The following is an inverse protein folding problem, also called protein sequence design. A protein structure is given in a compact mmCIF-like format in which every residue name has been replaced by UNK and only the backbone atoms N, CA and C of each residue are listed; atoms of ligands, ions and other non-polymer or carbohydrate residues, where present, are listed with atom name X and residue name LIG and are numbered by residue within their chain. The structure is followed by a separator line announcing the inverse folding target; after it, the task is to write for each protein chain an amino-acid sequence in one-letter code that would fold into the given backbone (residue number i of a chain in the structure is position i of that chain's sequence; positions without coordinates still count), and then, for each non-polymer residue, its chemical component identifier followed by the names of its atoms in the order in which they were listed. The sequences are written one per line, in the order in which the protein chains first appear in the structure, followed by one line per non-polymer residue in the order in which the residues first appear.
data_IF_820614840701
#
_entry.id   IF_820614840701
#
_cell.length_a   1.000
_cell.length_b   1.000
_cell.length_c   1.000
_cell.angle_alpha   90.00
_cell.angle_beta   90.00
_cell.angle_gamma   90.00
#
_symmetry.space_group_name_H-M   'P 1'
#
loop_
_entity.id
_entity.type
_entity.pdbx_description
1 polymer ?
#
# COMPACT_ATOMS: atom_id res chain seq x y z
N UNK A 1 48.05 -35.31 39.45
CA UNK A 1 47.54 -33.88 39.21
C UNK A 1 46.60 -33.53 37.79
N UNK A 2 45.44 -33.80 37.57
CA UNK A 2 44.92 -33.79 36.22
C UNK A 2 44.28 -32.58 35.53
N UNK A 3 44.82 -31.71 34.92
CA UNK A 3 44.04 -30.19 34.98
C UNK A 3 43.38 -30.60 33.72
N UNK A 4 42.10 -30.68 33.73
CA UNK A 4 41.37 -30.57 32.75
C UNK A 4 40.84 -28.83 32.55
N UNK A 5 41.07 -28.42 31.23
CA UNK A 5 40.85 -27.38 30.46
C UNK A 5 39.63 -27.39 29.74
N UNK A 6 38.77 -26.31 30.70
CA UNK A 6 37.08 -26.06 30.16
C UNK A 6 37.08 -24.68 29.10
N UNK A 7 36.86 -25.49 27.91
CA UNK A 7 36.52 -24.26 26.69
C UNK A 7 35.50 -24.27 26.58
N UNK A 8 35.50 -22.98 27.03
CA UNK A 8 33.58 -22.06 26.87
C UNK A 8 33.05 -21.86 25.42
N UNK A 9 32.37 -22.25 24.96
CA UNK A 9 31.92 -21.94 23.64
C UNK A 9 31.05 -21.21 23.93
N UNK A 10 31.36 -19.62 23.45
CA UNK A 10 30.27 -18.30 23.27
C UNK A 10 29.28 -18.67 21.62
N UNK A 11 28.21 -19.26 22.74
CA UNK A 11 27.16 -19.21 21.33
C UNK A 11 26.74 -17.64 21.07
N UNK A 12 27.34 -16.91 20.36
CA UNK A 12 26.68 -15.94 19.53
C UNK A 12 25.00 -15.82 19.18
N UNK A 13 24.04 -16.11 19.82
CA UNK A 13 22.89 -15.69 19.19
C UNK A 13 22.42 -14.83 18.59
N UNK A 14 22.06 -14.63 17.40
CA UNK A 14 22.20 -14.18 15.88
C UNK A 14 20.28 -13.82 16.31
N UNK A 15 19.86 -13.07 17.10
CA UNK A 15 18.11 -12.32 16.96
C UNK A 15 17.96 -12.10 15.51
N UNK A 16 17.43 -12.75 15.02
CA UNK A 16 16.99 -11.91 13.57
C UNK A 16 16.07 -10.87 14.08
N UNK A 17 16.65 -9.40 13.88
CA UNK A 17 15.82 -8.15 13.93
C UNK A 17 15.02 -8.29 12.69
N UNK A 18 13.78 -8.64 12.93
CA UNK A 18 12.54 -8.30 11.81
C UNK A 18 11.98 -6.90 12.04
N UNK A 19 13.04 -6.56 10.57
CA UNK A 19 12.65 -4.75 10.30
C UNK A 19 11.44 -4.90 10.26
N UNK A 20 10.41 -4.67 11.48
CA UNK A 20 9.05 -3.96 10.91
C UNK A 20 9.73 -2.49 10.75
N UNK A 21 8.32 -2.20 9.69
CA UNK A 21 8.57 -1.29 8.84
C UNK A 21 7.84 -0.38 9.82
N UNK A 22 8.20 1.04 10.76
CA UNK A 22 7.44 1.73 11.22
C UNK A 22 6.56 2.89 10.57
N UNK A 23 6.40 2.91 9.43
CA UNK A 23 5.88 3.81 8.39
C UNK A 23 4.31 3.49 8.50
N UNK A 24 3.16 4.12 8.65
CA UNK A 24 2.09 3.99 8.31
C UNK A 24 1.45 3.67 6.57
N UNK A 25 0.76 2.39 6.71
CA UNK A 25 0.86 2.23 5.03
C UNK A 25 -1.26 2.04 5.08
N UNK A 26 -1.41 3.03 3.91
CA UNK A 26 -2.47 3.30 3.44
C UNK A 26 -2.75 1.88 2.39
N UNK A 27 -3.51 1.33 1.90
CA UNK A 27 -4.07 0.83 1.24
C UNK A 27 -5.33 1.05 0.62
N UNK A 28 -5.54 1.42 -0.40
CA UNK A 28 -6.85 1.88 -1.47
C UNK A 28 -7.29 1.42 -2.53
N UNK A 29 -8.24 1.27 -3.42
CA UNK A 29 -8.44 0.37 -4.23
C UNK A 29 -8.35 1.48 -5.52
N UNK A 30 -8.44 1.22 -7.03
CA UNK A 30 -8.48 1.36 -7.76
C UNK A 30 -9.79 2.28 -8.26
N UNK A 31 -9.79 3.96 -8.70
CA UNK A 31 -11.09 4.38 -9.12
C UNK A 31 -12.27 3.77 -9.77
N UNK A 32 -13.47 3.82 -9.93
CA UNK A 32 -14.41 3.14 -10.34
C UNK A 32 -13.81 2.48 -12.12
N UNK A 33 -14.62 1.77 -12.48
CA UNK A 33 -14.28 1.46 -13.72
C UNK A 33 -15.39 1.61 -14.46
N UNK A 34 -14.96 1.71 -16.09
CA UNK A 34 -16.14 1.83 -17.21
C UNK A 34 -17.42 0.56 -17.08
N UNK A 35 -18.00 0.81 -17.76
CA UNK A 35 -19.20 0.19 -17.60
C UNK A 35 -19.37 -0.96 -18.87
N UNK A 36 -18.62 -0.42 -19.53
CA UNK A 36 -18.33 -1.79 -20.75
C UNK A 36 -16.89 -2.05 -20.64
N UNK A 37 -16.60 -2.44 -19.90
CA UNK A 37 -15.38 -2.84 -19.32
C UNK A 37 -13.58 -2.81 -19.48
N UNK A 38 -14.04 -1.53 -20.27
CA UNK A 38 -12.77 -0.68 -21.84
C UNK A 38 -11.78 -0.26 -20.27
N UNK A 39 -10.44 -0.14 -20.95
CA UNK A 39 -9.31 0.15 -19.96
C UNK A 39 -9.35 1.21 -19.36
N UNK A 40 -8.62 1.41 -18.13
CA UNK A 40 -8.80 2.86 -17.77
C UNK A 40 -9.70 3.61 -16.67
N UNK A 41 -9.66 4.12 -16.07
CA UNK A 41 -11.23 4.92 -15.07
C UNK A 41 -12.34 5.16 -15.95
N UNK A 42 -13.46 5.04 -15.03
CA UNK A 42 -14.58 6.14 -15.42
C UNK A 42 -14.77 7.17 -15.40
N UNK A 43 -15.86 8.01 -15.55
CA UNK A 43 -15.75 9.45 -15.19
C UNK A 43 -15.66 9.03 -13.88
N UNK A 44 -16.61 9.02 -13.21
CA UNK A 44 -16.46 8.68 -11.93
C UNK A 44 -15.18 8.41 -10.75
N UNK A 45 -14.53 7.06 -11.99
CA UNK A 45 -13.39 6.97 -11.18
C UNK A 45 -11.94 8.10 -11.73
N UNK A 46 -12.07 8.97 -12.45
CA UNK A 46 -11.24 9.94 -12.60
C UNK A 46 -11.67 11.20 -11.72
N UNK A 47 -13.48 11.56 -11.25
CA UNK A 47 -13.87 12.29 -10.29
C UNK A 47 -13.12 11.99 -8.68
N UNK A 48 -12.67 10.39 -8.42
CA UNK A 48 -12.37 9.91 -7.67
C UNK A 48 -10.76 10.32 -7.30
N UNK A 49 -10.14 9.99 -8.39
CA UNK A 49 -8.49 10.34 -8.60
C UNK A 49 -8.55 11.91 -8.44
N UNK A 50 -9.31 12.76 -8.93
CA UNK A 50 -8.95 14.44 -8.46
C UNK A 50 -9.36 14.56 -7.03
N UNK A 51 -10.58 13.84 -6.15
CA UNK A 51 -10.44 14.17 -5.18
C UNK A 51 -9.44 13.71 -3.93
N UNK A 52 -8.96 12.49 -4.39
CA UNK A 52 -7.97 11.88 -3.47
C UNK A 52 -6.82 13.14 -3.29
N UNK A 53 -6.72 14.02 -4.29
CA UNK A 53 -5.85 14.94 -4.19
C UNK A 53 -5.59 15.90 -2.96
N UNK A 54 -7.41 15.95 -2.70
CA UNK A 54 -7.28 16.73 -1.17
C UNK A 54 -6.80 15.85 -0.20
N UNK A 55 -7.88 14.46 0.18
CA UNK A 55 -8.04 14.06 0.85
C UNK A 55 -6.48 13.29 1.63
N UNK A 56 -5.39 13.10 0.68
CA UNK A 56 -4.11 13.00 0.68
C UNK A 56 -3.33 14.18 0.75
N UNK A 57 -3.66 15.15 0.89
CA UNK A 57 -2.69 16.62 -0.23
C UNK A 57 -1.49 16.73 1.39
N UNK A 58 -0.57 17.73 0.78
CA UNK A 58 0.79 18.13 1.32
C UNK A 58 -0.47 18.58 2.84
N UNK A 59 0.12 18.27 3.47
CA UNK A 59 -0.12 18.41 5.26
C UNK A 59 -1.23 18.06 5.73
N UNK A 60 -1.76 16.83 5.12
CA UNK A 60 -2.98 16.22 5.84
C UNK A 60 -2.43 14.90 6.42
N UNK A 61 -2.95 14.46 7.71
CA UNK A 61 -2.78 13.67 8.62
C UNK A 61 -2.30 12.18 8.09
N UNK A 62 -2.11 12.28 6.58
CA UNK A 62 -1.87 10.88 5.85
C UNK A 62 -0.29 11.33 5.56
N UNK A 63 0.12 12.07 5.58
CA UNK A 63 1.95 12.82 5.66
C UNK A 63 2.35 11.38 4.45
N UNK A 64 1.77 11.51 2.99
CA UNK A 64 2.04 10.74 2.30
C UNK A 64 3.83 10.63 1.59
N UNK A 65 5.07 10.24 1.81
CA UNK A 65 5.92 10.31 1.49
C UNK A 65 6.58 8.97 0.17
N UNK A 66 5.88 8.15 -0.03
CA UNK A 66 5.87 6.78 -0.84
C UNK A 66 4.57 6.58 -1.14
N UNK A 67 4.28 6.22 -3.16
CA UNK A 67 3.26 6.41 -3.77
C UNK A 67 3.65 4.95 -4.41
N UNK A 68 2.86 3.83 -4.54
CA UNK A 68 2.79 2.29 -5.49
C UNK A 68 1.97 2.22 -5.54
N UNK A 69 1.76 1.59 -7.03
CA UNK A 69 0.61 1.12 -7.69
C UNK A 69 0.75 -0.11 -8.52
N UNK A 70 -0.29 -1.09 -9.00
CA UNK A 70 0.11 -1.78 -10.04
C UNK A 70 0.49 -1.30 -10.88
N UNK A 71 1.70 -2.36 -11.41
CA UNK A 71 2.08 -2.52 -13.03
C UNK A 71 1.27 -3.14 -14.02
N UNK A 72 0.96 -1.82 -14.97
CA UNK A 72 0.49 -1.80 -16.13
C UNK A 72 1.02 -2.37 -17.39
N UNK A 73 0.41 -2.98 -18.43
CA UNK A 73 0.38 -3.47 -19.51
C UNK A 73 0.79 -2.56 -20.81
N UNK A 74 1.73 -2.68 -21.88
CA UNK A 74 1.38 -1.84 -22.78
C UNK A 74 -0.17 -1.41 -23.57
N UNK A 75 -0.26 -2.16 -23.48
CA UNK A 75 -1.66 -2.10 -23.92
C UNK A 75 -3.25 -1.28 -23.15
N UNK A 76 -3.13 -1.02 -22.09
CA UNK A 76 -3.26 -0.53 -21.06
C UNK A 76 -4.27 -0.73 -20.19
N UNK A 77 -3.74 -2.34 -20.42
CA UNK A 77 -4.48 -3.22 -19.46
C UNK A 77 -3.74 -2.84 -17.84
N UNK A 78 -4.43 -3.68 -16.65
CA UNK A 78 -4.09 -2.68 -15.36
C UNK A 78 -3.77 -1.49 -15.46
N UNK A 79 -4.11 -0.52 -15.92
CA UNK A 79 -3.93 0.87 -15.79
C UNK A 79 -4.54 1.96 -14.53
N UNK A 80 -5.60 1.39 -14.50
CA UNK A 80 -6.32 2.10 -13.17
C UNK A 80 -5.84 2.13 -12.06
N UNK A 81 -5.21 1.62 -11.44
CA UNK A 81 -4.30 2.02 -9.98
C UNK A 81 -3.34 2.63 -10.38
N UNK A 82 -2.40 3.23 -11.24
CA UNK A 82 -1.91 4.26 -11.71
C UNK A 82 -2.32 5.26 -11.52
N UNK A 83 -3.43 5.26 -12.87
CA UNK A 83 -4.55 6.97 -13.11
C UNK A 83 -4.79 7.28 -11.64
N UNK A 84 -5.37 6.20 -10.49
CA UNK A 84 -6.02 6.57 -9.68
C UNK A 84 -5.29 7.35 -8.59
N UNK A 85 -4.11 7.69 -8.90
CA UNK A 85 -3.23 8.18 -7.95
C UNK A 85 -2.07 9.32 -8.31
N UNK A 86 -1.98 9.13 -9.55
CA UNK A 86 -0.97 9.81 -10.74
C UNK A 86 -1.36 11.26 -10.22
N UNK A 87 -2.52 12.19 -10.17
CA UNK A 87 -2.37 13.39 -9.73
C UNK A 87 -2.22 13.53 -8.56
N UNK A 88 -2.46 13.05 -7.83
CA UNK A 88 -1.79 13.41 -6.37
C UNK A 88 -0.35 12.89 -6.38
N UNK A 89 -0.14 12.27 -6.89
CA UNK A 89 1.83 12.14 -7.34
C UNK A 89 2.54 13.48 -7.88
N UNK A 90 1.46 14.13 -8.85
CA UNK A 90 1.84 15.06 -9.51
C UNK A 90 1.98 16.33 -8.23
N UNK A 91 0.77 16.48 -7.74
CA UNK A 91 0.84 17.41 -6.67
C UNK A 91 2.06 17.29 -5.45
N UNK A 92 1.98 16.32 -5.17
CA UNK A 92 2.85 15.92 -3.85
C UNK A 92 4.68 16.01 -3.98
N UNK A 93 4.87 15.89 -6.00
CA UNK A 93 6.15 15.94 -5.85
C UNK A 93 6.51 14.72 -6.20
N UNK A 94 5.88 13.60 -5.99
CA UNK A 94 6.29 12.10 -6.03
C UNK A 94 6.14 11.34 -7.53
N UNK A 95 6.96 10.86 -7.33
CA UNK A 95 7.00 9.45 -8.77
C UNK A 95 6.05 7.86 -8.20
N UNK A 96 4.98 7.24 -8.90
CA UNK A 96 4.08 6.63 -8.68
C UNK A 96 4.98 5.31 -8.88
N UNK A 97 5.79 4.64 -8.16
CA UNK A 97 6.19 3.02 -8.24
C UNK A 97 5.26 1.93 -8.41
N UNK A 98 6.03 1.48 -9.83
CA UNK A 98 4.78 0.60 -10.62
C UNK A 98 5.57 -0.29 -11.01
N UNK A 99 6.15 -0.88 -10.19
CA UNK A 99 7.87 -2.03 -10.08
C UNK A 99 7.15 -3.31 -10.00
N UNK A 100 6.04 -3.77 -9.25
CA UNK A 100 5.36 -4.99 -8.63
C UNK A 100 3.62 -5.17 -9.60
N UNK A 101 4.54 -6.50 -10.09
CA UNK A 101 3.13 -7.06 -10.59
C UNK A 101 1.75 -7.23 -9.82
N UNK A 102 0.69 -7.27 -10.07
CA UNK A 102 -0.34 -7.52 -9.70
C UNK A 102 -0.52 -8.35 -8.78
N UNK A 103 0.19 -9.99 -9.20
CA UNK A 103 -0.03 -10.69 -8.54
C UNK A 103 0.98 -11.21 -7.06
N UNK A 104 2.04 -10.24 -7.30
CA UNK A 104 3.66 -10.07 -6.09
C UNK A 104 3.34 -9.74 -5.14
N UNK A 105 2.44 -9.88 -4.28
CA UNK A 105 2.67 -9.17 -2.94
C UNK A 105 3.83 -9.46 -2.07
N UNK A 106 4.60 -10.29 -2.59
CA UNK A 106 5.75 -10.55 -1.75
C UNK A 106 6.88 -9.43 -2.23
N UNK A 107 6.65 -8.43 -3.53
CA UNK A 107 7.17 -7.38 -4.15
C UNK A 107 7.05 -6.33 -3.67
N UNK A 108 5.51 -6.15 -3.01
CA UNK A 108 5.24 -4.92 -2.47
C UNK A 108 5.67 -5.08 -0.88
N UNK A 109 5.90 -6.24 -0.17
CA UNK A 109 6.54 -6.15 0.49
C UNK A 109 8.01 -5.62 0.60
N UNK A 110 8.93 -6.31 -0.46
CA UNK A 110 10.26 -5.42 -0.29
C UNK A 110 10.25 -4.32 -0.44
N UNK A 111 9.34 -3.55 -1.57
CA UNK A 111 9.63 -2.07 -1.46
C UNK A 111 8.95 -1.42 -0.43
N UNK A 112 8.22 -1.63 0.16
CA UNK A 112 7.68 -0.90 1.50
C UNK A 112 8.92 -1.12 2.71
N UNK A 113 9.58 -2.71 2.26
CA UNK A 113 10.81 -2.32 3.34
C UNK A 113 12.05 -1.54 2.71
N UNK A 114 12.38 -1.83 1.77
CA UNK A 114 13.43 -0.56 0.86
C UNK A 114 12.54 0.60 1.44
N UNK A 115 11.82 1.28 1.05
CA UNK A 115 11.22 2.74 1.56
C UNK A 115 12.00 2.97 3.17
N UNK A 116 11.10 2.05 3.78
CA UNK A 116 11.63 2.44 5.23
C UNK A 116 13.00 2.14 5.84
N UNK A 117 13.69 1.76 5.32
CA UNK A 117 14.94 1.55 5.37
C UNK A 117 15.72 3.00 5.19
N UNK A 118 14.92 4.01 4.24
CA UNK A 118 15.07 5.51 3.26
C UNK A 118 14.69 6.06 4.60
N UNK A 119 13.45 6.39 4.89
CA UNK A 119 12.21 7.06 5.58
C UNK A 119 11.66 6.29 6.26
N UNK A 120 11.66 6.83 7.72
CA UNK A 120 10.95 5.82 8.59
C UNK A 120 9.77 6.99 8.75
N UNK A 121 9.28 8.20 8.40
CA UNK A 121 8.49 9.17 9.41
C UNK A 121 6.89 9.53 8.05
N UNK A 122 7.64 9.35 7.21
CA UNK A 122 6.46 9.44 6.24
C UNK A 122 5.81 8.10 5.78
N UNK A 123 4.37 8.26 5.62
CA UNK A 123 3.49 6.90 5.33
C UNK A 123 3.51 6.81 3.65
N UNK A 124 3.22 5.65 3.18
CA UNK A 124 3.35 4.57 2.35
C UNK A 124 1.69 4.81 1.77
N UNK A 125 1.38 5.17 0.59
CA UNK A 125 0.00 5.01 -0.37
C UNK A 125 -0.09 3.79 -1.04
N UNK A 126 -0.62 3.11 -1.05
CA UNK A 126 -0.46 1.83 -1.71
C UNK A 126 -1.78 1.27 -3.09
N UNK A 127 -1.89 1.88 -4.07
CA UNK A 127 -3.15 1.64 -4.99
C UNK A 127 -3.16 0.17 -5.82
N UNK A 128 -3.81 -0.41 -5.06
CA UNK A 128 -4.48 -2.10 -6.22
C UNK A 128 -5.35 -2.38 -6.92
N UNK A 129 -5.54 -3.44 -7.32
CA UNK A 129 -7.05 -4.61 -8.06
C UNK A 129 -7.46 -4.46 -6.32
N UNK A 130 -8.53 -4.95 -6.42
CA UNK A 130 -9.15 -5.38 -4.90
C UNK A 130 -8.94 -6.54 -4.58
N UNK A 131 -9.16 -7.91 -5.53
CA UNK A 131 -8.81 -9.07 -5.15
C UNK A 131 -7.67 -9.43 -4.51
N UNK A 132 -6.70 -8.29 -4.77
CA UNK A 132 -5.15 -8.50 -4.39
C UNK A 132 -5.07 -7.74 -3.12
N UNK A 133 -6.21 -7.05 -2.77
CA UNK A 133 -5.82 -5.92 -1.24
C UNK A 133 -5.40 -7.01 -0.11
N UNK A 134 -6.37 -7.99 0.06
CA UNK A 134 -5.78 -8.96 1.62
C UNK A 134 -4.76 -9.72 1.08
N UNK A 135 -4.24 -9.84 0.11
CA UNK A 135 -3.28 -10.59 0.00
C UNK A 135 -1.70 -9.69 0.26
N UNK A 136 -1.98 -8.41 -0.54
CA UNK A 136 -0.84 -7.36 0.04
C UNK A 136 -0.96 -7.24 1.81
N UNK A 137 -1.95 -7.37 2.16
CA UNK A 137 -2.40 -6.94 3.56
C UNK A 137 -1.35 -8.03 4.43
N UNK A 138 -1.93 -9.55 3.82
CA UNK A 138 -1.16 -10.88 4.38
C UNK A 138 0.71 -10.68 4.25
N UNK A 139 0.92 -10.46 3.43
CA UNK A 139 2.37 -10.34 2.93
C UNK A 139 2.72 -9.29 3.82
N UNK A 140 2.66 -7.73 4.02
CA UNK A 140 2.81 -6.79 4.51
C UNK A 140 2.80 -7.27 6.44
N UNK A 141 2.30 -8.42 6.97
CA UNK A 141 2.45 -8.86 8.11
C UNK A 141 0.89 -9.08 8.86
N UNK A 142 0.11 -8.58 8.23
CA UNK A 142 -1.57 -8.63 8.92
C UNK A 142 -1.84 -9.64 9.17
N UNK A 143 -2.10 -10.22 10.51
CA UNK A 143 -2.37 -12.06 10.86
C UNK A 143 -4.19 -11.81 10.59
N UNK A 144 -4.31 -12.97 9.52
CA UNK A 144 -5.66 -13.32 8.92
C UNK A 144 -6.60 -11.85 8.47
N UNK A 145 -5.88 -10.83 7.72
CA UNK A 145 -6.58 -10.15 6.93
C UNK A 145 -8.01 -9.95 6.51
N UNK A 146 -9.17 -9.26 6.68
CA UNK A 146 -10.60 -9.99 6.18
C UNK A 146 -10.18 -9.92 4.21
N UNK A 147 -11.27 -10.16 3.98
CA UNK A 147 -11.70 -10.40 2.54
C UNK A 147 -12.11 -8.11 2.39
N UNK A 148 -11.16 -7.71 1.15
CA UNK A 148 -11.59 -6.67 0.70
C UNK A 148 -12.79 -6.89 0.20
N UNK A 149 -13.80 -5.53 0.74
CA UNK A 149 -15.31 -5.55 0.00
C UNK A 149 -14.93 -5.09 -1.24
N UNK A 150 -15.28 -5.97 -2.22
CA UNK A 150 -15.38 -5.72 -4.42
C UNK A 150 -15.75 -4.92 -4.22
N UNK A 151 -17.36 -4.37 -3.57
CA UNK A 151 -18.50 -3.04 -4.66
C UNK A 151 -17.93 -1.89 -4.02
N UNK A 152 -16.45 -1.61 -2.62
CA UNK A 152 -16.41 -0.58 -2.18
C UNK A 152 -15.00 -0.40 -2.99
N UNK A 153 -15.17 1.06 -3.61
CA UNK A 153 -14.01 2.53 -4.20
C UNK A 153 -13.64 2.97 -2.85
N UNK A 154 -13.56 3.26 -2.22
CA UNK A 154 -13.68 4.35 -0.97
C UNK A 154 -13.06 4.34 -0.09
N UNK A 155 -12.75 2.55 0.69
CA UNK A 155 -12.18 2.76 1.90
C UNK A 155 -10.46 2.87 1.90
N UNK A 156 -9.90 3.28 2.80
CA UNK A 156 -8.84 3.22 3.46
C UNK A 156 -8.48 2.23 4.22
N UNK A 157 -7.76 1.50 3.81
CA UNK A 157 -7.44 0.26 4.98
C UNK A 157 -6.08 0.99 5.42
N UNK A 158 -6.16 0.56 6.65
CA UNK A 158 -4.71 1.55 7.70
C UNK A 158 -3.85 0.69 8.00
N UNK A 159 -2.34 0.03 7.81
CA UNK A 159 -1.72 -0.41 8.42
C UNK A 159 -0.58 0.27 9.30
N UNK A 160 -0.82 -0.37 10.71
CA UNK A 160 0.20 -0.05 11.60
C UNK A 160 0.88 -1.16 12.37
N UNK A 161 2.27 -0.86 12.32
CA UNK A 161 2.38 -1.83 13.51
C UNK A 161 2.39 -3.40 12.70
N UNK A 162 2.00 -3.53 11.82
CA UNK A 162 1.37 -4.90 11.12
C UNK A 162 0.13 -5.35 11.13
N UNK A 163 -0.40 -4.64 11.94
CA UNK A 163 -1.84 -5.09 12.13
C UNK A 163 -3.13 -3.82 11.40
N UNK A 164 -3.75 -4.06 10.74
CA UNK A 164 -5.17 -3.45 10.02
C UNK A 164 -5.54 -2.88 11.37
N UNK A 165 -5.30 -1.44 11.33
CA UNK A 165 -5.96 -0.71 12.44
C UNK A 165 -7.02 -0.20 11.86
N UNK A 166 -7.74 0.00 10.74
CA UNK A 166 -8.76 0.65 10.64
C UNK A 166 -8.63 0.20 9.42
N UNK A 167 -10.54 -0.47 8.50
CA UNK A 167 -10.90 -1.19 7.07
C UNK A 167 -11.92 -0.49 6.50
N UNK A 168 -12.50 0.75 7.24
CA UNK A 168 -13.63 1.00 7.61
C UNK A 168 -13.60 2.28 7.40
N UNK A 169 -11.91 3.14 6.95
CA UNK A 169 -12.19 4.74 6.67
C UNK A 169 -12.64 5.23 4.95
N UNK A 170 -13.79 5.89 5.01
CA UNK A 170 -14.41 6.61 4.15
C UNK A 170 -13.07 7.71 3.83
N UNK A 171 -12.62 7.83 1.94
CA UNK A 171 -12.10 8.64 1.29
C UNK A 171 -13.13 9.87 1.52
N UNK A 172 -14.01 9.88 2.16
CA UNK A 172 -15.26 10.79 2.20
C UNK A 172 -15.14 12.09 0.84
N UNK A 173 -15.36 11.22 -0.07
CA UNK A 173 -15.47 12.27 -1.55
C UNK A 173 -16.61 12.13 -1.88
N UNK A 174 -17.09 13.91 -1.53
CA UNK A 174 -18.33 14.54 -2.11
C UNK A 174 -19.18 14.10 -3.20
N UNK A 175 -19.90 13.37 -2.89
CA UNK A 175 -21.14 12.80 -4.39
C UNK A 175 -20.48 11.32 -5.01
N UNK A 176 -19.40 11.21 -3.97
CA UNK A 176 -19.36 9.34 -5.01
C UNK A 176 -19.20 8.51 -3.80
N UNK A 177 -19.34 8.49 -2.40
CA UNK A 177 -19.43 7.82 -1.28
C UNK A 177 -20.31 8.08 -0.26
N UNK A 178 -21.48 8.86 -1.06
CA UNK A 178 -22.54 8.72 0.03
C UNK A 178 -23.71 7.10 -1.29
N UNK A 179 -23.87 6.22 -0.83
CA UNK A 179 -24.71 5.25 -1.13
C UNK A 179 -25.44 5.12 0.12
#
# INVERSE_FOLDING_TARGET
MVGFSRIAAVFLSYAAVVVAYDNTIYLIRHGEKPSDGSNGLSAQGEERAQCLRNVFAAGSQYDIGYIMAQAYKSDGSRERPYETVLPLAGDLGLTVDVSCDRDDSSCVEKAVKAYAGTSNSKSVLICWEHDELTDIADALGVKNPPDYPSDSYNLIWTIQDQKLVSDDTSEDCPGLDSD
#
